data_IF_280516554507
#
_entry.id   IF_280516554507
#
_cell.length_a   1.000
_cell.length_b   1.000
_cell.length_c   1.000
_cell.angle_alpha   90.00
_cell.angle_beta   90.00
_cell.angle_gamma   90.00
#
_symmetry.space_group_name_H-M   'P 1'
#
loop_
_entity.id
_entity.type
_entity.pdbx_description
1 polymer ?
#
# COMPACT_ATOMS: atom_id res chain seq x y z
N UNK A 1 -26.52 1.10 -5.81
CA UNK A 1 -27.16 1.39 -4.78
C UNK A 1 -25.77 1.52 -4.01
N UNK A 2 -25.59 2.59 -3.55
CA UNK A 2 -24.16 2.55 -3.52
C UNK A 2 -23.70 2.09 -1.74
N UNK A 3 -22.52 1.43 -1.97
CA UNK A 3 -22.16 0.93 -0.96
C UNK A 3 -22.63 1.63 0.55
N UNK A 4 -22.34 0.51 1.74
CA UNK A 4 -22.95 1.36 3.12
C UNK A 4 -21.60 1.37 3.87
N UNK A 5 -20.96 2.75 3.44
CA UNK A 5 -20.10 3.56 3.67
C UNK A 5 -19.56 3.01 5.81
N UNK A 6 -20.33 2.72 6.27
CA UNK A 6 -19.59 2.29 7.38
C UNK A 6 -19.52 0.67 7.74
N UNK A 7 -19.67 -0.29 6.92
CA UNK A 7 -18.71 -1.52 6.42
C UNK A 7 -17.67 -1.28 5.18
N UNK A 8 -17.43 -0.52 4.80
CA UNK A 8 -15.94 -0.28 4.26
C UNK A 8 -14.69 -0.24 4.87
N UNK A 9 -13.85 -0.72 4.96
CA UNK A 9 -12.39 -0.51 5.52
C UNK A 9 -11.58 -0.30 3.58
N UNK A 10 -11.28 0.82 4.21
CA UNK A 10 -10.17 1.30 3.09
C UNK A 10 -8.44 0.96 3.06
N UNK A 11 -7.83 0.43 2.46
CA UNK A 11 -6.27 0.85 2.66
C UNK A 11 -5.83 2.23 2.24
N UNK A 12 -4.42 2.41 1.95
CA UNK A 12 -4.02 3.24 2.05
C UNK A 12 -3.04 3.12 0.90
N UNK A 13 -2.17 4.86 0.26
CA UNK A 13 -1.29 4.13 -0.73
C UNK A 13 0.17 3.31 -0.32
N UNK A 14 0.25 2.89 0.98
CA UNK A 14 1.29 2.15 1.75
C UNK A 14 0.80 0.12 1.35
N UNK A 15 1.67 -0.27 1.13
CA UNK A 15 1.57 -1.89 1.25
C UNK A 15 1.13 -2.48 2.29
N UNK A 16 0.04 -3.10 2.71
CA UNK A 16 -0.54 -3.04 4.32
C UNK A 16 -0.81 -4.85 4.16
N UNK A 17 -1.01 -5.20 5.27
CA UNK A 17 -2.13 -6.55 5.69
C UNK A 17 -3.45 -5.88 6.21
N UNK A 18 -4.27 -6.21 5.16
CA UNK A 18 -5.86 -6.07 5.58
C UNK A 18 -6.24 -7.13 5.92
N UNK A 19 -6.74 -7.60 7.17
CA UNK A 19 -7.81 -8.69 8.07
C UNK A 19 -9.09 -8.25 7.64
N UNK A 20 -9.93 -9.67 7.56
CA UNK A 20 -11.53 -9.68 7.83
C UNK A 20 -11.63 -9.16 8.50
N UNK A 21 -12.21 -8.64 9.57
CA UNK A 21 -12.86 -8.19 10.39
C UNK A 21 -14.45 -8.50 10.43
N UNK A 22 -15.50 -9.06 11.37
CA UNK A 22 -16.77 -9.12 11.47
C UNK A 22 -17.19 -7.84 11.48
N UNK A 23 -17.12 -7.41 11.67
CA UNK A 23 -17.60 -5.69 11.56
C UNK A 23 -18.01 -5.00 10.04
N UNK A 24 -16.96 -4.77 9.06
CA UNK A 24 -16.42 -4.67 7.81
C UNK A 24 -16.47 -5.68 7.27
N UNK A 25 -17.38 -5.39 5.47
CA UNK A 25 -18.04 -6.19 4.53
C UNK A 25 -17.08 -6.03 3.58
N UNK A 26 -16.49 -4.68 2.99
CA UNK A 26 -15.87 -4.24 1.91
C UNK A 26 -14.42 -3.57 2.22
N UNK A 27 -13.37 -4.41 1.43
CA UNK A 27 -12.44 -4.37 1.93
C UNK A 27 -11.27 -3.48 0.33
N UNK A 28 -10.98 -2.63 0.36
CA UNK A 28 -9.70 -2.13 -0.62
C UNK A 28 -8.75 -1.79 -0.48
N UNK A 29 -7.73 -2.79 -1.32
CA UNK A 29 -6.03 -2.31 -1.07
C UNK A 29 -5.86 -0.95 -1.29
N UNK A 30 -6.51 -0.38 -2.93
CA UNK A 30 -6.19 0.62 -3.25
C UNK A 30 -4.79 0.72 -4.09
N UNK A 31 -3.57 1.59 -3.99
CA UNK A 31 -2.19 1.67 -4.38
C UNK A 31 -1.61 1.11 -3.95
N UNK A 32 -1.37 0.28 -2.76
CA UNK A 32 -0.29 -0.50 -2.35
C UNK A 32 -0.18 -1.82 -2.64
N UNK A 33 0.95 -2.56 -2.54
CA UNK A 33 1.07 -3.65 -2.65
C UNK A 33 0.39 -4.84 -1.96
N UNK A 34 -0.56 -4.90 -1.42
CA UNK A 34 -1.84 -5.08 -0.42
C UNK A 34 -1.67 -6.32 -0.11
N UNK A 35 -1.80 -6.89 1.18
CA UNK A 35 -2.85 -8.39 1.51
C UNK A 35 -3.78 -8.04 1.77
N UNK A 36 -4.81 -8.70 1.49
CA UNK A 36 -6.31 -8.59 1.50
C UNK A 36 -6.39 -9.84 2.24
N UNK A 37 -6.30 -10.47 3.41
CA UNK A 37 -6.36 -11.53 4.49
C UNK A 37 -8.35 -11.88 4.82
N UNK A 38 -8.55 -13.15 4.49
CA UNK A 38 -10.08 -13.47 5.06
C UNK A 38 -9.85 -14.66 5.45
N UNK A 39 -10.38 -14.69 7.34
CA UNK A 39 -10.00 -15.84 7.77
C UNK A 39 -11.66 -15.85 8.86
N UNK A 40 -11.93 -17.08 9.03
CA UNK A 40 -13.02 -17.19 9.61
C UNK A 40 -14.23 -16.75 8.99
N UNK A 41 -14.44 -16.13 8.26
CA UNK A 41 -15.42 -14.94 7.38
C UNK A 41 -16.89 -15.85 7.67
N UNK A 42 -17.80 -15.75 7.85
CA UNK A 42 -19.61 -16.03 7.94
C UNK A 42 -19.82 -16.43 6.87
N UNK A 43 -20.80 -17.80 6.94
CA UNK A 43 -21.66 -18.21 5.29
C UNK A 43 -22.56 -17.27 5.56
N UNK A 44 -23.22 -16.45 4.20
CA UNK A 44 -24.14 -15.90 4.13
C UNK A 44 -24.69 -16.07 2.99
N UNK A 45 -26.21 -15.85 2.94
CA UNK A 45 -27.26 -15.93 1.51
C UNK A 45 -27.15 -14.29 1.52
N UNK A 46 -27.14 -13.57 2.54
CA UNK A 46 -27.45 -11.46 1.69
C UNK A 46 -26.46 -11.13 1.54
N UNK A 47 -26.29 -10.38 0.01
CA UNK A 47 -25.07 -9.73 -0.89
C UNK A 47 -24.56 -8.59 -0.06
N UNK A 48 -25.39 -8.24 0.54
CA UNK A 48 -25.17 -7.06 1.83
C UNK A 48 -24.12 -7.55 3.06
N UNK A 49 -24.07 -8.80 3.14
CA UNK A 49 -22.99 -8.84 4.43
C UNK A 49 -22.10 -10.16 4.21
N UNK A 50 -21.98 -10.49 2.87
CA UNK A 50 -20.58 -10.86 1.71
C UNK A 50 -19.48 -10.03 2.23
N UNK A 51 -18.30 -10.79 2.41
CA UNK A 51 -16.94 -10.23 2.18
C UNK A 51 -16.41 -10.07 1.00
N UNK A 52 -16.35 -8.93 0.67
CA UNK A 52 -15.53 -8.39 -0.70
C UNK A 52 -13.98 -7.99 -0.37
N UNK A 53 -13.53 -8.31 -1.56
CA UNK A 53 -12.55 -7.72 -1.40
C UNK A 53 -11.79 -7.56 -2.41
N UNK A 54 -11.19 -6.24 -2.79
CA UNK A 54 -10.82 -5.45 -4.11
C UNK A 54 -9.49 -5.21 -3.98
N UNK A 55 -8.15 -5.47 -4.83
CA UNK A 55 -7.10 -4.92 -4.85
C UNK A 55 -6.88 -3.96 -5.00
N UNK A 56 -6.69 -3.44 -6.01
CA UNK A 56 -6.50 -2.09 -6.69
C UNK A 56 -5.53 -2.01 -7.81
N UNK A 57 -4.73 -1.06 -7.44
CA UNK A 57 -3.57 -0.53 -9.01
C UNK A 57 -1.92 -1.10 -8.19
N UNK A 58 -2.50 -2.09 -7.29
CA UNK A 58 -1.08 -2.75 -6.92
C UNK A 58 -0.71 -3.70 -7.31
N UNK A 59 0.01 -4.60 -6.86
CA UNK A 59 0.51 -6.35 -6.81
C UNK A 59 0.25 -7.02 -5.71
N UNK A 60 -1.42 -7.11 -5.55
CA UNK A 60 -2.16 -7.38 -4.60
C UNK A 60 -2.34 -9.02 -4.48
N UNK A 61 -2.44 -9.05 -3.21
CA UNK A 61 -2.39 -10.61 -2.47
C UNK A 61 -3.31 -11.07 -1.75
N UNK A 62 -4.48 -11.58 -2.63
CA UNK A 62 -5.74 -12.19 -1.61
C UNK A 62 -5.35 -13.25 -1.06
N UNK A 63 -6.17 -13.24 0.53
CA UNK A 63 -5.65 -14.92 0.59
C UNK A 63 -7.13 -15.22 1.42
N UNK A 64 -7.48 -16.56 1.31
CA UNK A 64 -8.72 -16.94 2.22
C UNK A 64 -8.22 -18.06 2.92
N UNK A 65 -9.02 -18.13 3.75
CA UNK A 65 -8.43 -19.73 4.89
C UNK A 65 -9.58 -20.54 4.43
N UNK A 66 -10.76 -20.70 3.27
CA UNK A 66 -11.59 -21.61 2.70
C UNK A 66 -13.27 -21.02 4.07
N UNK A 67 -12.78 -20.69 4.57
CA UNK A 67 -14.68 -20.42 5.35
C UNK A 67 -15.42 -19.20 4.94
N UNK A 68 -16.27 -19.76 4.94
CA UNK A 68 -17.14 -18.62 4.54
C UNK A 68 -17.46 -18.16 3.64
N UNK A 69 -17.98 -16.98 3.29
CA UNK A 69 -19.01 -16.40 1.44
C UNK A 69 -17.91 -15.04 1.29
N UNK A 70 -16.52 -15.11 0.54
CA UNK A 70 -15.81 -14.71 -0.05
C UNK A 70 -16.30 -14.28 -1.67
N UNK A 71 -16.25 -13.03 -1.68
CA UNK A 71 -16.40 -12.74 -2.94
C UNK A 71 -14.99 -11.33 -2.88
N UNK A 72 -14.07 -11.95 -4.65
CA UNK A 72 -13.05 -11.34 -4.85
C UNK A 72 -13.21 -10.89 -5.85
N UNK A 73 -12.78 -9.30 -6.25
CA UNK A 73 -12.68 -8.55 -7.38
C UNK A 73 -11.55 -8.09 -8.04
N UNK A 74 -11.09 -8.02 -8.79
CA UNK A 74 -9.36 -7.21 -8.84
C UNK A 74 -10.28 -5.97 -9.67
N UNK A 75 -9.61 -4.95 -9.32
CA UNK A 75 -10.26 -3.89 -9.83
C UNK A 75 -8.89 -2.78 -10.94
N UNK A 76 -7.88 -3.67 -10.46
CA UNK A 76 -6.60 -2.81 -11.60
C UNK A 76 -5.19 -3.49 -11.35
N UNK A 77 -3.89 -3.20 -11.33
CA UNK A 77 -2.75 -3.77 -10.78
C UNK A 77 -2.18 -4.71 -12.38
N UNK A 78 -0.99 -4.80 -11.49
CA UNK A 78 -0.52 -6.36 -11.83
C UNK A 78 -0.02 -7.04 -11.22
N UNK A 79 0.00 -8.35 -12.06
CA UNK A 79 0.82 -9.39 -10.83
C UNK A 79 0.48 -9.83 -10.02
N UNK A 80 -0.93 -9.87 -9.41
CA UNK A 80 -1.88 -10.17 -8.57
C UNK A 80 -2.13 -11.71 -8.29
N UNK A 81 -2.36 -11.85 -7.01
CA UNK A 81 -1.68 -13.55 -6.46
C UNK A 81 -3.06 -13.45 -5.30
N UNK A 82 -3.62 -14.84 -5.78
CA UNK A 82 -4.55 -15.35 -5.17
C UNK A 82 -3.72 -16.92 -4.30
N UNK A 83 -4.13 -16.94 -2.69
CA UNK A 83 -2.98 -17.63 -2.18
C UNK A 83 -4.19 -18.24 -1.42
N UNK A 84 -4.37 -19.50 -1.21
CA UNK A 84 -5.16 -20.51 -0.26
C UNK A 84 -4.49 -20.66 0.50
N UNK A 85 -5.44 -20.32 1.79
CA UNK A 85 -4.46 -20.01 3.25
C UNK A 85 -4.60 -21.34 3.92
N UNK A 86 -3.73 -21.57 4.83
CA UNK A 86 -3.10 -22.70 5.29
C UNK A 86 -4.01 -22.84 7.03
N UNK A 87 -4.81 -23.00 7.45
CA UNK A 87 -5.59 -22.57 8.70
C UNK A 87 -5.45 -23.83 9.49
N UNK A 88 -5.09 -25.39 8.68
CA UNK A 88 -5.66 -26.62 9.63
C UNK A 88 -6.99 -26.97 8.63
N UNK A 89 -7.48 -26.24 7.67
CA UNK A 89 -8.83 -26.53 6.67
C UNK A 89 -7.77 -26.55 5.49
N UNK A 90 -8.46 -27.36 4.38
CA UNK A 90 -8.33 -27.10 2.69
C UNK A 90 -9.29 -26.43 2.65
N UNK A 91 -9.00 -25.27 1.14
CA UNK A 91 -10.32 -25.02 1.05
C UNK A 91 -11.16 -25.74 0.18
N UNK A 92 -10.91 -27.31 -0.01
CA UNK A 92 -11.56 -28.32 0.10
C UNK A 92 -12.70 -27.68 -1.30
N UNK A 93 -12.61 -26.69 -2.13
CA UNK A 93 -13.82 -26.02 -3.08
C UNK A 93 -14.15 -27.74 -4.63
N UNK A 94 -15.41 -28.26 -4.08
CA UNK A 94 -15.52 -28.81 -4.64
C UNK A 94 -16.20 -29.19 -6.05
N UNK A 95 -16.63 -28.06 -6.40
CA UNK A 95 -18.08 -27.74 -7.26
C UNK A 95 -17.88 -26.12 -7.73
N UNK A 96 -17.41 -26.06 -9.08
CA UNK A 96 -17.44 -24.97 -9.75
C UNK A 96 -18.53 -24.64 -10.63
N UNK A 97 -18.69 -23.26 -11.24
CA UNK A 97 -19.49 -22.54 -12.26
C UNK A 97 -18.77 -22.05 -12.97
N UNK A 98 -19.34 -21.06 -13.90
CA UNK A 98 -19.58 -19.69 -14.25
C UNK A 98 -20.99 -18.87 -15.19
N UNK A 99 -20.86 -18.30 -14.40
CA UNK A 99 -22.27 -16.89 -14.42
C UNK A 99 -22.22 -15.98 -15.59
N UNK A 100 -22.43 -16.21 -17.10
CA UNK A 100 -22.33 -14.81 -18.22
C UNK A 100 -21.12 -14.79 -18.78
N UNK A 101 -20.06 -15.46 -18.35
CA UNK A 101 -18.42 -15.16 -19.20
C UNK A 101 -18.14 -14.56 -18.43
N UNK A 102 -18.22 -14.32 -17.40
CA UNK A 102 -17.98 -13.30 -16.41
C UNK A 102 -17.55 -13.04 -14.81
N UNK A 103 -17.82 -14.34 -14.26
CA UNK A 103 -17.94 -14.59 -12.79
C UNK A 103 -17.60 -15.80 -12.97
N UNK A 104 -16.62 -16.52 -12.25
CA UNK A 104 -16.81 -17.91 -11.76
C UNK A 104 -16.56 -18.16 -10.54
N UNK A 105 -17.47 -19.14 -9.91
CA UNK A 105 -17.90 -19.48 -8.67
C UNK A 105 -17.23 -20.54 -8.38
N UNK A 106 -17.11 -20.98 -6.87
CA UNK A 106 -16.36 -22.11 -6.43
C UNK A 106 -17.16 -22.62 -5.18
N UNK A 107 -17.73 -23.57 -5.12
CA UNK A 107 -18.36 -23.72 -3.53
C UNK A 107 -18.27 -25.57 -3.40
N UNK A 108 -18.20 -25.79 -1.88
CA UNK A 108 -17.75 -27.34 -0.92
C UNK A 108 -19.32 -27.71 -0.34
N UNK A 109 -19.43 -28.83 0.12
CA UNK A 109 -20.59 -29.47 0.43
C UNK A 109 -21.30 -28.62 1.98
N UNK A 110 -20.38 -27.59 2.68
CA UNK A 110 -20.75 -26.87 3.84
C UNK A 110 -20.59 -26.22 3.57
N UNK A 111 -21.13 -25.34 2.44
CA UNK A 111 -21.87 -23.88 2.21
C UNK A 111 -20.79 -22.73 2.09
N UNK A 112 -19.65 -23.29 2.21
CA UNK A 112 -18.28 -22.21 2.35
C UNK A 112 -18.15 -21.89 0.61
N UNK A 113 -17.94 -20.91 -0.28
CA UNK A 113 -17.96 -20.29 -1.45
C UNK A 113 -16.98 -19.49 -1.95
N UNK A 114 -16.60 -19.11 -2.78
CA UNK A 114 -15.29 -18.35 -2.97
C UNK A 114 -16.52 -17.60 -4.85
N UNK A 115 -16.59 -16.15 -4.66
CA UNK A 115 -16.65 -15.52 -6.03
C UNK A 115 -16.38 -14.97 -6.95
N UNK A 116 -15.51 -15.05 -8.08
CA UNK A 116 -14.16 -14.24 -8.00
C UNK A 116 -15.39 -13.41 -9.53
N UNK A 117 -15.66 -12.23 -9.30
CA UNK A 117 -16.36 -11.49 -9.71
C UNK A 117 -15.88 -11.10 -11.26
N UNK A 118 -14.77 -10.92 -11.55
CA UNK A 118 -14.57 -10.39 -13.06
C UNK A 118 -13.48 -11.07 -13.39
N UNK A 119 -13.48 -12.67 -13.44
CA UNK A 119 -12.58 -13.46 -13.68
C UNK A 119 -11.96 -13.36 -15.63
N UNK A 120 -12.64 -13.12 -16.39
CA UNK A 120 -12.71 -12.84 -17.50
C UNK A 120 -12.35 -11.73 -18.09
N UNK A 121 -11.97 -10.45 -17.35
CA UNK A 121 -11.72 -9.35 -17.22
C UNK A 121 -10.61 -9.25 -17.90
N UNK A 122 -9.77 -9.19 -18.95
CA UNK A 122 -8.05 -8.87 -19.15
C UNK A 122 -7.59 -7.52 -18.62
N UNK A 123 -8.61 -7.01 -18.41
CA UNK A 123 -8.12 -5.44 -17.60
C UNK A 123 -7.76 -5.60 -16.50
N UNK A 124 -8.77 -6.39 -15.73
CA UNK A 124 -8.20 -6.43 -14.52
C UNK A 124 -8.69 -7.94 -13.93
N UNK A 125 -7.33 -8.60 -13.94
CA UNK A 125 -7.42 -9.95 -13.18
C UNK A 125 -6.22 -10.65 -12.29
N UNK A 126 -6.32 -11.22 -11.97
CA UNK A 126 -4.99 -12.27 -10.84
C UNK A 126 -4.67 -13.11 -11.73
N UNK A 127 -3.00 -12.49 -11.54
CA UNK A 127 -2.07 -13.31 -12.76
C UNK A 127 -1.96 -14.55 -12.24
N UNK A 128 -1.81 -14.78 -10.55
CA UNK A 128 -1.11 -15.68 -10.17
C UNK A 128 -1.92 -16.69 -9.24
N UNK A 129 -1.98 -17.85 -8.83
CA UNK A 129 -3.05 -18.92 -8.22
C UNK A 129 -2.09 -19.54 -7.42
N UNK A 130 -1.95 -20.27 -6.02
CA UNK A 130 -1.38 -20.45 -5.45
C UNK A 130 -2.12 -21.36 -4.29
N UNK A 131 -2.56 -22.38 -5.26
CA UNK A 131 -3.15 -23.20 -4.43
C UNK A 131 -2.92 -24.46 -3.50
N UNK A 132 -3.95 -24.80 -2.61
CA UNK A 132 -3.20 -26.01 -1.66
C UNK A 132 -2.96 -27.09 -2.08
N UNK A 133 -1.61 -28.23 -2.03
CA UNK A 133 -1.14 -29.52 -2.79
C UNK A 133 -1.54 -30.27 -1.38
N UNK A 134 -2.73 -31.24 -1.55
CA UNK A 134 -3.31 -32.17 -0.39
C UNK A 134 -3.03 -32.05 0.94
N UNK A 135 -2.86 -32.97 2.13
CA UNK A 135 -2.44 -32.47 3.10
C UNK A 135 -1.57 -31.75 3.87
N UNK A 136 -0.51 -30.81 2.96
CA UNK A 136 0.52 -30.41 3.23
C UNK A 136 0.35 -28.86 2.85
N UNK A 137 1.87 -27.83 3.75
CA UNK A 137 2.24 -26.66 3.41
C UNK A 137 2.43 -26.08 1.97
N UNK A 138 2.69 -27.38 1.02
CA UNK A 138 2.42 -27.10 -0.10
C UNK A 138 2.05 -26.31 -1.30
N UNK A 139 2.61 -25.52 -1.72
CA UNK A 139 1.17 -24.56 -2.87
C UNK A 139 1.95 -25.30 -4.14
N UNK A 140 0.87 -25.36 -5.12
CA UNK A 140 1.20 -25.39 -6.56
C UNK A 140 0.63 -24.34 -7.49
N UNK A 141 1.69 -23.63 -7.91
CA UNK A 141 1.41 -22.06 -8.94
C UNK A 141 0.53 -22.32 -10.27
N UNK A 142 -0.12 -21.85 -10.44
CA UNK A 142 -1.27 -21.31 -11.85
C UNK A 142 -0.84 -20.49 -12.22
N UNK A 143 -1.02 -20.17 -13.28
CA UNK A 143 -0.81 -18.57 -13.91
C UNK A 143 -2.78 -18.68 -14.13
N UNK A 144 -3.21 -17.46 -14.52
CA UNK A 144 -4.32 -17.36 -14.72
C UNK A 144 -4.94 -18.05 -15.24
N UNK A 145 -4.76 -18.44 -16.50
CA UNK A 145 -5.52 -19.38 -17.87
C UNK A 145 -5.01 -20.89 -17.48
N UNK A 146 -4.37 -21.27 -16.95
CA UNK A 146 -3.80 -22.71 -15.77
C UNK A 146 -4.94 -22.44 -14.82
N UNK A 147 -4.82 -22.19 -14.23
CA UNK A 147 -5.61 -21.86 -12.98
C UNK A 147 -7.47 -22.37 -13.72
N UNK A 148 -8.04 -20.92 -14.54
CA UNK A 148 -8.78 -21.56 -14.98
C UNK A 148 -9.34 -22.25 -15.88
N UNK A 149 -8.42 -22.71 -16.96
CA UNK A 149 -8.59 -24.17 -17.14
C UNK A 149 -8.43 -25.67 -16.51
N UNK A 150 -7.70 -25.45 -14.87
CA UNK A 150 -7.48 -26.52 -14.35
C UNK A 150 -9.73 -26.70 -13.63
N UNK A 151 -9.82 -25.51 -13.17
CA UNK A 151 -11.07 -25.84 -12.88
C UNK A 151 -12.25 -25.57 -13.69
N UNK A 152 -12.38 -25.37 -14.81
CA UNK A 152 -12.65 -26.34 -16.08
C UNK A 152 -12.83 -27.34 -16.70
N UNK A 153 -12.14 -28.13 -16.18
CA UNK A 153 -11.50 -29.67 -16.30
C UNK A 153 -12.00 -30.29 -14.99
N UNK A 154 -12.14 -29.60 -14.24
CA UNK A 154 -12.26 -30.43 -12.75
C UNK A 154 -13.68 -31.58 -13.06
N UNK A 155 -13.72 -32.35 -12.03
CA UNK A 155 -15.09 -33.26 -12.16
C UNK A 155 -16.22 -32.58 -11.50
N UNK A 156 -15.70 -31.33 -10.97
CA UNK A 156 -16.68 -30.80 -10.06
C UNK A 156 -17.30 -29.45 -10.74
N UNK A 157 -16.80 -29.46 -12.18
CA UNK A 157 -17.13 -28.33 -13.27
C UNK A 157 -18.50 -28.38 -13.24
N UNK A 158 -19.38 -27.66 -13.35
CA UNK A 158 -21.02 -27.66 -13.70
C UNK A 158 -21.29 -27.51 -14.86
N UNK A 159 -20.49 -26.02 -15.52
CA UNK A 159 -20.48 -25.61 -17.18
C UNK A 159 -20.74 -23.76 -16.70
N UNK A 160 -21.07 -23.41 -17.97
CA UNK A 160 -21.13 -21.87 -17.94
C UNK A 160 -22.93 -21.59 -17.83
N UNK A 161 -23.71 -20.73 -17.22
CA UNK A 161 -24.64 -20.31 -17.06
C UNK A 161 -25.30 -19.19 -17.06
N UNK A 162 -26.61 -18.72 -17.89
CA UNK A 162 -27.42 -17.62 -17.47
C UNK A 162 -26.97 -17.50 -16.00
N UNK A 163 -27.23 -15.97 -14.94
CA UNK A 163 -27.99 -15.30 -14.14
C UNK A 163 -28.91 -16.21 -14.10
N UNK A 164 -30.15 -16.15 -14.65
CA UNK A 164 -31.29 -17.28 -14.48
C UNK A 164 -31.40 -18.59 -13.83
N UNK A 165 -30.26 -19.19 -15.52
CA UNK A 165 -30.25 -20.65 -15.08
C UNK A 165 -29.45 -21.03 -14.13
N UNK A 166 -28.50 -20.34 -13.41
CA UNK A 166 -27.71 -20.36 -12.20
C UNK A 166 -28.70 -20.06 -10.63
N UNK A 167 -30.19 -19.50 -10.69
CA UNK A 167 -31.06 -19.59 -10.08
C UNK A 167 -30.75 -18.25 -9.15
N UNK A 168 -30.50 -16.93 -10.23
CA UNK A 168 -30.76 -15.73 -9.58
C UNK A 168 -32.51 -15.46 -10.29
N UNK A 169 -32.82 -14.44 -9.24
CA UNK A 169 -34.02 -14.07 -9.54
C UNK A 169 -33.52 -12.40 -10.59
N UNK A 170 -34.59 -12.22 -11.18
CA UNK A 170 -34.16 -10.47 -11.79
C UNK A 170 -33.63 -9.69 -10.73
N UNK A 171 -34.28 -9.59 -9.68
CA UNK A 171 -33.71 -8.87 -8.48
C UNK A 171 -32.48 -9.09 -8.00
N UNK A 172 -32.12 -10.14 -7.99
CA UNK A 172 -30.67 -10.68 -7.51
C UNK A 172 -29.94 -10.26 -8.21
N UNK A 173 -30.40 -10.74 -9.83
CA UNK A 173 -29.17 -10.33 -11.02
C UNK A 173 -28.99 -8.63 -11.16
N UNK A 174 -30.00 -7.76 -10.94
CA UNK A 174 -29.93 -6.24 -10.93
C UNK A 174 -28.90 -6.06 -9.77
N UNK A 175 -29.30 -6.88 -8.36
CA UNK A 175 -29.07 -6.04 -7.32
C UNK A 175 -27.01 -6.43 -6.90
N UNK A 176 -26.79 -7.79 -7.50
CA UNK A 176 -25.75 -8.19 -7.77
C UNK A 176 -24.89 -7.43 -8.61
N UNK A 177 -25.20 -7.08 -10.04
CA UNK A 177 -24.68 -6.35 -10.91
C UNK A 177 -24.62 -4.47 -10.59
N UNK A 178 -25.28 -4.54 -9.61
CA UNK A 178 -25.03 -2.98 -8.90
C UNK A 178 -23.99 -2.78 -7.93
N UNK A 179 -24.09 -4.29 -7.24
CA UNK A 179 -22.81 -4.13 -6.51
C UNK A 179 -21.68 -4.30 -6.97
N UNK A 180 -21.15 -5.19 -8.66
CA UNK A 180 -19.93 -5.24 -8.60
C UNK A 180 -19.67 -3.85 -9.56
N UNK A 181 -20.77 -3.40 -9.64
CA UNK A 181 -20.59 -2.01 -10.32
C UNK A 181 -19.64 -0.80 -9.45
N UNK A 182 -21.03 -0.33 -7.78
CA UNK A 182 -20.55 0.13 -6.76
C UNK A 182 -19.41 0.06 -6.56
N UNK A 183 -18.46 -1.41 -6.39
CA UNK A 183 -17.36 -1.75 -6.07
C UNK A 183 -16.17 -0.79 -6.90
N UNK A 184 -16.30 -1.16 -8.58
CA UNK A 184 -15.61 -0.41 -9.16
C UNK A 184 -15.43 0.66 -8.97
N UNK A 185 -16.70 1.59 -9.43
CA UNK A 185 -16.63 2.92 -8.71
C UNK A 185 -15.71 3.35 -7.45
N UNK A 186 -16.15 2.78 -6.66
CA UNK A 186 -15.89 3.15 -5.33
C UNK A 186 -14.40 2.55 -5.07
N UNK A 187 -13.88 1.35 -5.49
CA UNK A 187 -12.37 1.39 -5.57
C UNK A 187 -11.43 2.44 -6.35
N UNK A 188 -11.85 2.88 -7.67
CA UNK A 188 -11.79 3.91 -8.94
C UNK A 188 -11.70 5.69 -8.20
N UNK A 189 -12.81 5.45 -7.25
CA UNK A 189 -12.68 6.87 -6.73
C UNK A 189 -11.61 7.23 -5.53
N UNK A 190 -11.56 6.14 -5.00
CA UNK A 190 -10.17 5.87 -3.27
C UNK A 190 -8.96 5.92 -4.47
N UNK A 191 -8.95 4.96 -5.29
CA UNK A 191 -7.44 4.63 -5.82
C UNK A 191 -7.30 6.50 -6.49
N UNK A 192 -8.35 7.60 -7.40
CA UNK A 192 -8.04 8.50 -7.62
C UNK A 192 -7.52 9.68 -6.45
N UNK A 193 -8.25 9.65 -5.05
CA UNK A 193 -7.90 10.48 -3.89
C UNK A 193 -6.98 10.34 -2.83
N UNK A 194 -6.27 8.36 -2.89
CA UNK A 194 -5.24 8.28 -2.35
C UNK A 194 -4.06 8.51 -2.53
N UNK A 195 -4.12 9.21 -4.24
CA UNK A 195 -2.61 9.48 -4.31
C UNK A 195 -2.33 10.90 -3.92
N UNK A 196 -2.97 11.68 -3.26
CA UNK A 196 -2.53 13.03 -2.07
C UNK A 196 -1.87 13.17 -0.95
N UNK A 197 -0.54 13.34 -1.53
CA UNK A 197 0.42 13.44 -0.24
C UNK A 197 -0.22 14.28 0.82
N UNK A 198 -0.06 14.42 1.99
CA UNK A 198 -0.35 14.91 2.88
C UNK A 198 0.56 16.23 2.70
N UNK A 199 1.77 15.78 3.12
CA UNK A 199 3.40 16.76 2.85
C UNK A 199 2.68 17.92 1.49
N UNK A 200 2.82 19.07 2.16
CA UNK A 200 3.03 19.93 1.04
C UNK A 200 4.58 20.44 0.14
N UNK A 201 4.51 21.28 -0.53
CA UNK A 201 5.11 21.79 -0.83
C UNK A 201 6.87 22.35 0.16
N UNK A 202 5.96 23.11 1.41
CA UNK A 202 6.88 23.19 2.53
C UNK A 202 7.07 22.67 3.10
N UNK A 203 6.72 21.42 3.36
CA UNK A 203 7.10 20.54 4.16
C UNK A 203 8.22 19.64 3.57
N UNK A 204 8.05 19.30 1.99
CA UNK A 204 8.80 18.34 1.08
C UNK A 204 10.05 19.84 1.14
N UNK A 205 10.35 20.86 1.20
CA UNK A 205 10.97 21.98 1.39
C UNK A 205 12.25 21.24 2.11
N UNK A 206 11.45 21.31 3.60
CA UNK A 206 11.77 21.12 4.74
C UNK A 206 12.58 19.83 5.28
N UNK A 207 12.29 18.73 4.76
CA UNK A 207 12.99 17.45 4.69
C UNK A 207 14.21 17.26 3.32
N UNK A 208 13.90 18.09 2.35
CA UNK A 208 14.93 18.17 1.33
C UNK A 208 15.84 19.24 1.87
N UNK A 209 15.66 20.31 2.80
CA UNK A 209 16.66 21.17 3.38
C UNK A 209 17.99 20.46 4.55
N UNK A 210 16.79 19.59 5.03
CA UNK A 210 17.35 18.31 6.14
C UNK A 210 18.55 17.65 5.37
N UNK A 211 17.98 16.86 4.31
CA UNK A 211 18.89 15.77 3.58
C UNK A 211 20.16 16.79 2.86
N UNK A 212 19.53 17.62 2.13
CA UNK A 212 20.89 19.31 1.92
C UNK A 212 22.03 19.36 3.03
N UNK A 213 21.51 19.40 4.19
CA UNK A 213 22.27 20.06 5.14
C UNK A 213 23.31 18.87 5.90
N UNK A 214 22.75 17.83 5.70
CA UNK A 214 23.63 16.39 5.91
C UNK A 214 24.62 16.12 5.34
N UNK A 215 24.14 16.41 3.95
CA UNK A 215 25.24 15.73 2.80
C UNK A 215 25.77 16.64 1.74
N UNK A 216 25.26 17.50 2.33
CA UNK A 216 25.95 19.04 1.30
C UNK A 216 25.57 18.44 -0.73
N UNK A 217 24.53 17.94 -0.67
CA UNK A 217 24.26 17.34 -1.81
C UNK A 217 22.03 17.86 -2.24
N UNK A 218 22.06 17.87 -3.17
CA UNK A 218 20.48 18.23 -3.84
C UNK A 218 20.19 16.57 -3.85
N UNK A 219 18.64 16.65 -2.73
CA UNK A 219 18.47 14.89 -2.45
C UNK A 219 18.25 14.35 -3.97
N UNK A 220 18.57 13.21 -3.96
CA UNK A 220 18.00 12.69 -4.96
C UNK A 220 16.63 12.03 -4.77
N UNK A 221 15.95 11.76 -6.06
CA UNK A 221 14.45 11.60 -5.97
C UNK A 221 13.70 10.53 -5.02
N UNK A 222 14.80 9.94 -5.36
CA UNK A 222 13.74 8.69 -4.63
C UNK A 222 13.78 8.42 -3.12
N UNK A 223 15.30 9.03 -2.57
CA UNK A 223 15.56 9.33 -1.34
C UNK A 223 14.72 10.42 -1.08
N UNK A 224 14.10 11.19 -1.28
CA UNK A 224 13.67 12.19 -0.82
C UNK A 224 12.37 11.91 -1.16
N UNK A 225 11.59 11.33 -1.99
CA UNK A 225 10.03 10.90 -1.42
C UNK A 225 10.21 9.75 -0.48
N UNK A 226 11.03 9.06 -0.07
CA UNK A 226 11.39 7.95 0.81
C UNK A 226 11.11 8.99 2.13
N UNK A 227 11.99 9.50 2.33
CA UNK A 227 11.81 10.41 3.50
C UNK A 227 10.21 11.50 3.90
N UNK A 228 9.70 11.24 2.55
CA UNK A 228 8.54 12.00 2.69
C UNK A 228 7.24 11.15 2.98
N UNK A 229 7.58 9.81 2.48
CA UNK A 229 6.63 8.55 3.00
C UNK A 229 7.00 8.55 4.80
N UNK A 230 8.61 8.57 5.23
CA UNK A 230 8.34 8.18 6.97
C UNK A 230 8.11 9.71 7.35
N UNK A 231 7.63 10.70 6.88
CA UNK A 231 7.01 11.86 7.77
C UNK A 231 5.76 11.71 7.85
N UNK A 232 5.19 11.33 6.74
CA UNK A 232 3.60 11.03 6.50
C UNK A 232 3.50 10.32 7.73
N UNK A 233 3.91 8.94 7.79
CA UNK A 233 3.85 8.03 8.52
C UNK A 233 4.42 8.56 10.30
N UNK A 234 4.06 9.41 10.26
CA UNK A 234 3.87 10.85 11.61
C UNK A 234 5.64 10.31 12.27
N UNK A 235 6.53 9.88 11.45
CA UNK A 235 7.93 9.99 11.77
C UNK A 235 8.90 11.62 12.11
N UNK A 236 8.89 12.14 13.00
CA UNK A 236 9.22 13.80 13.68
C UNK A 236 10.71 13.59 12.89
N UNK A 237 10.56 15.30 12.40
CA UNK A 237 11.91 15.52 11.65
C UNK A 237 12.96 15.82 12.12
N UNK A 238 13.20 15.46 13.43
CA UNK A 238 14.09 14.79 14.07
C UNK A 238 14.82 13.78 14.17
N UNK A 239 13.54 12.85 14.65
CA UNK A 239 13.87 11.29 13.92
C UNK A 239 14.97 11.51 12.87
N UNK A 240 14.18 11.78 11.62
CA UNK A 240 15.06 11.97 10.58
C UNK A 240 16.35 12.11 10.42
N UNK A 241 16.33 13.42 10.88
CA UNK A 241 18.19 14.26 11.45
C UNK A 241 18.71 13.17 11.69
N UNK A 242 18.11 12.60 12.68
CA UNK A 242 18.73 11.48 13.74
C UNK A 242 19.48 10.27 12.79
N UNK A 243 18.33 9.56 11.95
CA UNK A 243 18.82 8.59 10.88
C UNK A 243 19.55 9.15 10.46
N UNK A 244 19.69 10.15 9.56
CA UNK A 244 20.70 11.46 8.62
C UNK A 244 21.75 11.17 9.15
N UNK A 245 21.92 11.19 10.16
CA UNK A 245 23.62 11.23 11.31
C UNK A 245 24.10 10.44 11.48
N UNK A 246 23.07 9.21 11.44
CA UNK A 246 23.75 7.85 12.13
C UNK A 246 23.79 6.98 11.24
N UNK A 247 23.09 7.48 9.65
CA UNK A 247 23.43 6.44 8.07
C UNK A 247 24.47 6.17 7.67
N UNK A 248 24.54 4.72 7.51
CA UNK A 248 26.02 4.64 6.57
C UNK A 248 27.06 5.79 5.70
N UNK A 249 26.01 6.57 5.22
CA UNK A 249 26.25 7.26 4.03
C UNK A 249 27.04 8.84 4.99
N UNK A 250 26.40 9.40 6.06
CA UNK A 250 27.34 10.37 6.89
C UNK A 250 28.03 9.73 7.40
N UNK A 251 27.99 8.01 7.91
CA UNK A 251 29.43 8.04 8.52
C UNK A 251 30.66 7.65 7.40
N UNK A 252 30.34 7.08 6.35
CA UNK A 252 31.37 6.89 5.30
C UNK A 252 31.48 8.36 4.69
N UNK A 253 30.94 9.38 4.42
CA UNK A 253 31.61 11.16 4.01
C UNK A 253 32.42 11.82 5.56
N UNK A 254 31.66 11.21 6.33
CA UNK A 254 32.39 12.03 7.69
C UNK A 254 33.20 11.25 8.58
N UNK A 255 32.92 9.78 9.11
CA UNK A 255 32.95 9.24 9.93
C UNK A 255 32.47 9.73 11.12
N UNK A 256 32.78 9.76 12.48
CA UNK A 256 32.31 10.41 14.03
C UNK A 256 33.32 11.63 14.72
N UNK A 257 32.33 13.02 13.66
CA UNK A 257 33.47 13.83 13.99
C UNK A 257 33.46 13.95 15.11
N UNK A 258 34.13 14.80 15.89
CA UNK A 258 34.16 15.48 16.95
C UNK A 258 33.26 16.69 17.11
N UNK A 259 32.16 17.40 18.28
CA UNK A 259 31.41 18.45 18.41
C UNK A 259 32.05 19.56 17.77
N UNK A 260 33.18 19.99 17.57
CA UNK A 260 33.93 21.07 16.95
C UNK A 260 33.62 20.57 15.62
N UNK A 261 34.50 19.93 15.08
CA UNK A 261 34.21 19.21 13.25
C UNK A 261 32.80 18.90 12.89
N UNK A 262 32.15 19.00 13.65
CA UNK A 262 30.77 18.32 13.31
C UNK A 262 30.26 19.98 13.49
N UNK A 263 29.95 20.87 13.89
CA UNK A 263 29.59 22.39 13.55
C UNK A 263 30.39 23.11 12.28
N UNK A 264 31.69 22.78 12.66
CA UNK A 264 32.33 23.28 11.20
C UNK A 264 31.92 22.99 9.93
N UNK A 265 31.15 21.66 9.67
CA UNK A 265 31.43 20.62 8.47
C UNK A 265 29.62 21.76 8.75
N UNK A 266 28.97 21.75 9.41
CA UNK A 266 27.74 21.70 9.15
C UNK A 266 27.46 23.48 8.61
N UNK A 267 28.60 24.45 9.20
CA UNK A 267 28.45 25.75 8.58
C UNK A 267 29.00 25.37 6.89
N UNK A 268 29.70 24.38 6.91
CA UNK A 268 30.30 24.68 5.35
C UNK A 268 28.90 23.81 4.59
N UNK A 269 28.36 22.68 5.06
CA UNK A 269 27.80 22.16 4.48
C UNK A 269 26.01 23.10 3.78
N UNK A 270 25.74 23.81 4.94
CA UNK A 270 24.76 24.64 4.98
C UNK A 270 24.64 25.90 4.44
N UNK A 271 25.75 26.99 4.87
CA UNK A 271 26.42 28.44 4.95
C UNK A 271 27.45 28.65 3.94
N UNK A 272 28.33 27.39 3.42
CA UNK A 272 29.36 27.94 2.64
C UNK A 272 30.00 28.64 2.95
N UNK A 273 30.80 28.68 4.27
CA UNK A 273 31.43 29.55 5.15
C UNK A 273 32.08 29.09 6.40
N UNK A 274 33.33 29.44 6.56
CA UNK A 274 33.81 28.85 7.92
C UNK A 274 32.80 29.64 8.99
N UNK A 275 32.58 28.77 10.51
CA UNK A 275 31.96 29.28 11.73
C UNK A 275 32.73 30.45 12.43
N UNK A 276 32.44 31.88 12.52
CA UNK A 276 32.58 32.33 13.81
C UNK A 276 33.14 32.39 15.18
N UNK A 277 33.36 32.75 15.83
CA UNK A 277 34.20 32.39 16.95
C UNK A 277 32.63 32.23 17.85
N UNK A 278 31.82 33.26 17.75
CA UNK A 278 30.72 33.20 18.92
C UNK A 278 29.78 32.71 18.25
N UNK A 279 29.39 32.37 16.95
CA UNK A 279 28.52 31.40 16.58
C UNK A 279 29.08 29.67 17.07
N UNK A 280 30.41 29.55 16.37
CA UNK A 280 30.87 28.56 17.21
C UNK A 280 30.66 28.06 18.91
N UNK A 281 31.08 28.84 19.55
CA UNK A 281 30.86 28.75 21.33
C UNK A 281 29.87 28.53 21.07
N UNK A 282 28.54 29.16 20.80
CA UNK A 282 26.86 28.93 21.16
C UNK A 282 26.38 27.55 20.45
N UNK A 283 26.68 27.07 19.37
CA UNK A 283 26.29 25.49 19.40
C UNK A 283 27.16 24.59 20.22
N UNK A 284 28.33 24.98 20.76
CA UNK A 284 28.91 24.09 21.52
C UNK A 284 28.40 24.21 23.00
N UNK A 285 28.13 24.83 23.58
CA UNK A 285 27.34 25.60 24.62
C UNK A 285 26.12 25.05 24.74
N UNK A 286 25.23 24.88 23.46
CA UNK A 286 23.66 24.05 23.44
C UNK A 286 23.83 22.69 23.57
N UNK A 287 25.45 22.41 22.75
CA UNK A 287 25.11 20.63 23.19
C UNK A 287 26.07 20.39 24.31
N UNK A 288 26.77 21.28 25.13
CA UNK A 288 27.50 20.92 26.12
C UNK A 288 26.14 21.24 27.40
N UNK A 289 24.98 21.65 27.36
CA UNK A 289 23.75 21.98 27.61
C UNK A 289 22.41 20.82 27.38
N UNK A 290 23.01 19.16 26.37
CA UNK A 290 22.36 18.02 26.18
C UNK A 290 21.79 18.37 24.98
N UNK A 291 22.14 19.57 23.92
CA UNK A 291 21.52 18.99 23.00
C UNK A 291 22.07 18.01 21.93
N UNK A 292 21.35 17.21 21.22
CA UNK A 292 22.13 16.69 20.62
C UNK A 292 22.54 16.56 19.16
N UNK A 293 23.49 16.44 18.20
CA UNK A 293 23.67 16.30 17.01
C UNK A 293 23.08 16.44 16.02
N UNK A 294 21.87 15.85 15.87
CA UNK A 294 20.33 16.02 15.25
C UNK A 294 19.39 16.92 15.15
N UNK A 295 19.45 17.60 16.44
CA UNK A 295 19.22 19.10 16.97
C UNK A 295 19.96 20.03 16.35
N UNK A 296 21.44 19.82 15.81
CA UNK A 296 22.12 20.85 15.98
C UNK A 296 21.60 20.72 14.26
N UNK A 297 22.01 19.84 13.43
CA UNK A 297 21.54 19.56 11.97
C UNK A 297 20.34 20.08 11.64
N UNK A 298 19.13 19.81 12.50
CA UNK A 298 17.50 20.23 11.94
C UNK A 298 17.70 21.88 12.29
N UNK A 299 18.47 22.49 13.37
CA UNK A 299 18.43 23.65 13.58
C UNK A 299 19.69 24.86 12.44
N UNK A 300 20.02 24.12 12.12
CA UNK A 300 21.15 23.99 10.66
C UNK A 300 20.25 24.64 9.47
N UNK A 301 19.46 23.49 9.34
CA UNK A 301 18.75 23.20 8.23
C UNK A 301 17.39 23.80 7.83
N UNK A 302 16.93 24.69 9.07
CA UNK A 302 15.38 25.11 9.02
C UNK A 302 16.05 26.84 9.52
N UNK A 303 17.53 26.97 9.80
CA UNK A 303 17.85 28.36 9.54
C UNK A 303 17.34 29.62 8.55
N UNK A 304 17.03 31.09 9.03
CA UNK A 304 16.27 31.79 7.95
C UNK A 304 17.74 31.71 6.33
N UNK A 305 18.59 31.47 6.64
CA UNK A 305 20.32 31.68 6.03
C UNK A 305 19.73 30.65 4.88
N UNK A 306 19.63 29.17 5.15
CA UNK A 306 19.81 27.78 4.21
C UNK A 306 18.89 27.73 3.98
N UNK A 307 17.58 28.25 4.48
CA UNK A 307 15.64 28.54 3.48
C UNK A 307 15.93 29.28 2.23
N UNK A 308 16.58 30.60 2.72
CA UNK A 308 17.15 31.58 1.31
C UNK A 308 18.18 31.22 0.53
N UNK A 309 18.97 30.45 0.96
CA UNK A 309 19.83 29.82 -0.21
C UNK A 309 19.15 28.58 -0.99
N UNK A 310 18.34 28.14 -0.45
CA UNK A 310 17.63 26.54 -0.87
C UNK A 310 16.44 27.01 -1.70
N UNK A 311 16.19 28.00 -1.38
CA UNK A 311 14.88 28.52 -2.37
C UNK A 311 14.70 28.38 -3.90
N UNK A 312 16.53 28.54 -4.48
CA UNK A 312 16.25 28.09 -5.74
C UNK A 312 16.67 26.59 -6.57
N UNK A 313 16.20 25.86 -5.31
CA UNK A 313 16.61 24.41 -6.02
C UNK A 313 14.80 23.99 -5.59
N UNK A 314 14.44 24.53 -4.24
CA UNK A 314 12.99 23.97 -3.88
C UNK A 314 12.17 24.59 -4.25
N UNK A 315 11.65 25.72 -5.06
CA UNK A 315 10.93 26.64 -5.20
C UNK A 315 10.38 25.82 -6.38
N UNK A 316 11.04 24.63 -7.46
CA UNK A 316 11.12 24.49 -8.58
C UNK A 316 10.02 22.91 -8.16
N UNK A 317 9.87 22.34 -6.87
CA UNK A 317 9.17 21.42 -6.58
C UNK A 317 7.78 21.30 -6.58
N UNK A 318 6.94 19.88 -7.33
CA UNK A 318 6.19 19.70 -7.66
C UNK A 318 5.71 18.49 -7.58
N UNK A 319 4.36 18.49 -7.14
CA UNK A 319 3.99 16.78 -6.95
C UNK A 319 3.70 16.80 -8.63
N UNK A 320 3.66 15.44 -9.49
CA UNK A 320 3.33 15.23 -10.13
C UNK A 320 1.96 14.44 -10.88
N UNK A 321 1.49 14.90 -9.55
CA UNK A 321 -0.32 14.40 -9.83
C UNK A 321 -0.36 13.06 -9.11
N UNK A 322 0.65 12.19 -9.23
CA UNK A 322 0.10 10.97 -8.59
C UNK A 322 0.73 10.80 -7.32
N UNK A 323 0.89 11.76 -6.29
CA UNK A 323 1.55 11.66 -5.12
C UNK A 323 2.95 11.30 -5.19
N UNK A 324 4.20 11.77 -5.86
CA UNK A 324 5.70 11.67 -6.30
C UNK A 324 5.91 13.47 -6.30
N UNK A 325 6.92 14.04 -5.75
CA UNK A 325 7.26 15.31 -5.61
C UNK A 325 8.84 14.99 -6.32
N UNK A 326 8.82 15.86 -7.35
CA UNK A 326 9.93 16.30 -8.59
C UNK A 326 10.40 18.04 -8.55
N UNK A 327 11.64 17.78 -9.31
CA UNK A 327 12.16 19.25 -9.50
C UNK A 327 12.07 19.78 -10.19
#
# INVERSE_FOLDING_TARGET
>A
MALNSSKLYLGNYYSEDIYSNYSDHYYFGLQGDDQLVARNIQITSELDDVTWMAGGNGSDTYKWDGSGSFFLMETGGVNDSYVDEYTGYNTGMKWSAEIDNTHLVLWDDYGNEMLYANYNDPSARIENFYLLTGDSYGREHFTHNEFVTAVKQSIGWLGSYSYEQFGFSSYDEQHFKSKVSDIIQTSSYYEQISMHREANRADVAEIGRLYKAAFDREPDIDGLNYWIDRWEDNMPLLDIATCFYQSNEFQEMYGNPSNWTYIDLLYENVLDRDPDIEGLNYWLDEMESGMHHAGVLASFSNSIENIENTEVIFSGLYDDGGGYWLF
#
